data_IF_343561383114
#
_entry.id   IF_343561383114
#
_cell.length_a   1.000
_cell.length_b   1.000
_cell.length_c   1.000
_cell.angle_alpha   90.00
_cell.angle_beta   90.00
_cell.angle_gamma   90.00
#
_symmetry.space_group_name_H-M   'P 1'
#
loop_
_entity.id
_entity.type
_entity.pdbx_description
1 polymer ?
#
# COMPACT_ATOMS: atom_id res chain seq x y z
N UNK A 1 68.87 26.13 22.50
CA UNK A 1 67.84 26.66 21.71
C UNK A 1 66.74 25.89 21.05
N UNK A 2 65.62 25.93 21.73
CA UNK A 2 64.63 26.58 20.83
C UNK A 2 64.23 25.40 20.29
N UNK A 3 62.76 25.18 20.15
CA UNK A 3 61.47 25.50 21.04
C UNK A 3 60.42 24.22 20.15
N UNK A 4 59.30 24.23 21.78
CA UNK A 4 58.51 23.42 21.67
C UNK A 4 57.49 22.85 19.93
N UNK A 5 56.90 22.03 20.32
CA UNK A 5 55.10 22.13 19.53
C UNK A 5 54.84 20.71 19.36
N UNK A 6 53.30 20.02 19.53
CA UNK A 6 52.27 20.51 20.47
C UNK A 6 51.67 19.04 20.47
N UNK A 7 50.93 19.31 21.58
CA UNK A 7 49.85 17.67 22.10
C UNK A 7 49.18 17.83 20.71
N UNK A 8 48.55 16.60 20.31
CA UNK A 8 47.31 16.23 19.84
C UNK A 8 47.01 14.74 20.55
N UNK A 9 46.35 14.79 21.94
CA UNK A 9 45.50 13.79 21.80
C UNK A 9 43.97 13.86 21.36
N UNK A 10 43.90 12.96 20.36
CA UNK A 10 42.47 12.13 20.02
C UNK A 10 41.47 12.06 20.88
N UNK A 11 40.69 12.70 22.00
CA UNK A 11 39.77 12.02 22.05
C UNK A 11 38.41 11.91 21.48
N UNK A 12 38.72 10.71 21.29
CA UNK A 12 36.89 9.79 20.29
C UNK A 12 35.60 10.24 20.71
N UNK A 13 35.28 11.25 20.87
CA UNK A 13 33.80 11.11 21.14
C UNK A 13 32.65 10.66 20.56
N UNK A 14 32.29 9.43 21.11
CA UNK A 14 31.60 8.51 21.06
C UNK A 14 30.00 9.39 21.05
N UNK A 15 29.78 9.81 20.51
CA UNK A 15 28.36 10.32 19.74
C UNK A 15 27.34 9.40 19.92
N UNK A 16 26.45 8.91 20.72
CA UNK A 16 25.62 7.96 20.75
C UNK A 16 24.36 9.14 20.45
N UNK A 17 24.28 9.52 19.14
CA UNK A 17 23.04 9.60 18.67
C UNK A 17 21.96 8.77 19.63
N UNK A 18 20.53 9.52 20.46
CA UNK A 18 19.93 8.79 20.59
C UNK A 18 18.77 8.85 19.79
N UNK A 19 18.48 7.30 18.98
CA UNK A 19 18.09 7.14 18.03
C UNK A 19 16.45 6.72 18.80
N UNK A 20 15.50 7.86 18.59
CA UNK A 20 14.39 8.28 18.57
C UNK A 20 13.79 7.18 17.97
N UNK A 21 13.45 5.76 19.07
CA UNK A 21 12.66 4.76 17.84
C UNK A 21 11.72 5.18 18.41
N UNK A 22 10.83 6.11 17.84
CA UNK A 22 9.48 6.27 17.74
C UNK A 22 8.30 4.91 17.45
N UNK A 23 8.35 4.04 18.06
CA UNK A 23 7.63 2.63 17.99
C UNK A 23 6.00 3.10 17.27
N UNK A 24 6.41 2.60 16.07
CA UNK A 24 5.13 2.40 14.72
C UNK A 24 3.26 1.91 15.92
N UNK A 25 2.88 2.67 16.11
CA UNK A 25 1.30 2.45 16.72
C UNK A 25 0.45 2.84 15.88
N UNK A 26 -0.26 1.97 15.84
CA UNK A 26 -1.70 2.27 15.00
C UNK A 26 -2.61 2.57 15.68
N UNK A 27 -3.75 3.62 15.23
CA UNK A 27 -5.16 3.79 15.73
C UNK A 27 -5.59 2.62 16.07
N UNK A 28 -6.86 2.57 16.98
CA UNK A 28 -7.34 1.16 16.99
C UNK A 28 -8.49 1.19 15.48
N UNK A 29 -9.10 1.90 15.18
CA UNK A 29 -9.80 1.68 13.71
C UNK A 29 -8.80 1.98 12.78
N UNK A 30 -7.45 1.87 12.68
CA UNK A 30 -6.51 1.62 11.55
C UNK A 30 -6.28 0.10 12.02
N UNK A 31 -5.98 -0.29 13.50
CA UNK A 31 -5.57 -1.57 13.39
C UNK A 31 -7.04 -2.29 13.17
N UNK A 32 -8.13 -2.04 13.70
CA UNK A 32 -9.26 -3.04 12.92
C UNK A 32 -9.40 -3.39 11.35
N UNK A 33 -9.08 -2.38 10.76
CA UNK A 33 -9.22 -2.38 9.29
C UNK A 33 -8.16 -3.39 8.79
N UNK A 34 -6.70 -3.00 9.36
CA UNK A 34 -5.43 -3.52 8.78
C UNK A 34 -5.69 -5.20 8.99
N UNK A 35 -6.72 -5.78 9.89
CA UNK A 35 -7.17 -6.99 10.62
C UNK A 35 -8.07 -7.64 9.36
N UNK A 36 -8.81 -6.56 9.36
CA UNK A 36 -10.00 -7.15 8.08
C UNK A 36 -9.22 -6.93 6.92
N UNK A 37 -8.43 -6.15 6.17
CA UNK A 37 -7.45 -6.02 4.81
C UNK A 37 -6.90 -7.75 4.80
N UNK A 38 -6.12 -7.91 6.20
CA UNK A 38 -4.89 -8.63 6.27
C UNK A 38 -5.97 -10.54 6.14
N UNK A 39 -6.71 -10.15 6.28
CA UNK A 39 -7.83 -11.69 6.78
C UNK A 39 -8.41 -11.68 4.96
N UNK A 40 -8.76 -10.58 4.08
CA UNK A 40 -8.95 -10.62 3.08
C UNK A 40 -7.73 -10.98 1.86
N UNK A 41 -7.07 -10.61 2.41
CA UNK A 41 -5.12 -10.95 1.69
C UNK A 41 -5.37 -11.96 1.36
N UNK A 42 -5.86 -12.72 2.64
CA UNK A 42 -5.49 -14.23 2.66
C UNK A 42 -6.21 -15.60 1.92
N UNK A 43 -7.48 -14.91 1.46
CA UNK A 43 -7.65 -15.35 0.56
C UNK A 43 -7.87 -15.09 -0.97
N UNK A 44 -6.64 -14.28 -1.37
CA UNK A 44 -5.94 -14.26 -2.45
C UNK A 44 -4.26 -15.01 -2.80
N UNK A 45 -4.70 -15.78 -3.60
CA UNK A 45 -3.10 -16.21 -4.17
C UNK A 45 -3.17 -16.26 -5.89
N UNK A 46 -1.54 -15.91 -5.96
CA UNK A 46 -0.81 -15.91 -7.30
C UNK A 46 -0.52 -17.47 -7.87
N UNK A 47 -0.57 -16.84 -9.07
CA UNK A 47 -0.56 -18.19 -9.94
C UNK A 47 0.37 -19.52 -9.84
N UNK A 48 1.48 -18.52 -8.81
CA UNK A 48 2.51 -19.32 -8.28
C UNK A 48 2.78 -19.85 -6.78
N UNK A 49 1.31 -19.39 -6.21
CA UNK A 49 0.88 -20.04 -5.03
C UNK A 49 1.08 -18.73 -3.62
N UNK A 50 1.52 -17.61 -4.14
CA UNK A 50 1.87 -16.94 -3.07
C UNK A 50 0.91 -15.68 -2.25
N UNK A 51 0.53 -15.83 -1.32
CA UNK A 51 -0.68 -14.93 -1.02
C UNK A 51 0.08 -13.75 -0.43
N UNK A 52 -0.98 -12.48 -0.23
CA UNK A 52 -0.87 -11.73 -1.01
C UNK A 52 -1.41 -10.37 0.81
N UNK A 53 -1.72 -11.15 1.81
CA UNK A 53 -1.90 -10.47 2.67
C UNK A 53 -1.01 -9.37 3.81
N UNK A 54 0.07 -10.04 3.60
CA UNK A 54 0.96 -8.61 4.45
C UNK A 54 1.16 -7.10 3.25
N UNK A 55 0.79 -8.00 1.40
CA UNK A 55 0.84 -7.03 0.71
C UNK A 55 -0.18 -5.88 0.88
N UNK A 56 -1.47 -6.44 0.72
CA UNK A 56 -2.46 -5.85 0.93
C UNK A 56 -2.46 -4.86 1.83
N UNK A 57 -2.10 -4.79 3.24
CA UNK A 57 -2.65 -4.30 3.89
C UNK A 57 -1.69 -2.94 4.44
N UNK A 58 0.10 -3.82 3.52
CA UNK A 58 1.10 -2.65 3.30
C UNK A 58 0.37 -1.50 2.10
N UNK A 59 0.22 -2.12 1.38
CA UNK A 59 -0.73 -0.89 -0.03
C UNK A 59 -1.77 -0.06 1.06
N UNK A 60 -3.08 -0.41 1.64
CA UNK A 60 -3.55 0.26 2.20
C UNK A 60 -2.92 1.43 3.46
N UNK A 61 -1.88 0.78 4.01
CA UNK A 61 -0.81 1.50 4.75
C UNK A 61 0.10 2.40 4.13
N UNK A 62 0.58 2.54 2.87
CA UNK A 62 0.97 3.12 2.08
C UNK A 62 0.30 4.41 0.82
N UNK A 63 -0.96 4.00 0.61
CA UNK A 63 -1.57 4.95 -0.04
C UNK A 63 -2.83 5.59 0.89
N UNK A 64 -3.39 5.74 2.36
CA UNK A 64 -4.24 6.36 2.64
C UNK A 64 -3.59 6.18 4.46
N UNK A 65 -2.73 5.89 4.54
CA UNK A 65 -2.60 5.50 6.17
C UNK A 65 -3.31 4.44 6.64
N UNK A 66 -3.67 3.42 6.38
CA UNK A 66 -4.55 2.84 6.57
C UNK A 66 -5.99 2.98 6.68
N UNK A 67 -6.94 4.29 5.56
CA UNK A 67 -8.13 4.90 5.29
C UNK A 67 -8.49 6.28 6.11
N UNK A 68 -6.84 6.47 6.84
CA UNK A 68 -6.97 7.80 7.47
C UNK A 68 -7.29 8.87 6.65
N UNK A 69 -6.33 8.60 5.34
CA UNK A 69 -7.01 9.52 3.97
C UNK A 69 -7.09 9.24 2.62
N UNK A 70 -8.58 9.24 2.71
CA UNK A 70 -9.47 8.29 1.60
C UNK A 70 -9.42 8.93 0.17
N UNK A 71 -9.10 10.95 0.62
CA UNK A 71 -9.75 10.92 -0.42
C UNK A 71 -8.64 12.97 -0.52
N UNK A 72 -7.68 13.05 -1.53
CA UNK A 72 -6.59 13.94 -1.48
C UNK A 72 -6.60 14.82 -2.73
N UNK A 73 -6.72 14.15 -4.12
CA UNK A 73 -5.94 14.50 -5.14
C UNK A 73 -6.11 15.81 -5.70
N UNK A 74 -5.66 16.42 -5.98
CA UNK A 74 -5.37 17.82 -6.80
C UNK A 74 -5.03 18.27 -8.01
N UNK A 75 -5.79 19.34 -8.29
CA UNK A 75 -5.29 20.07 -9.62
C UNK A 75 -4.04 20.42 -9.89
N UNK A 76 -3.20 20.98 -10.50
CA UNK A 76 -2.65 21.88 -10.63
C UNK A 76 -2.36 23.29 -10.20
N UNK A 77 -3.04 23.69 -10.17
CA UNK A 77 -3.54 24.95 -9.21
C UNK A 77 -4.02 25.06 -7.95
N UNK A 78 -4.22 23.73 -7.52
CA UNK A 78 -4.14 23.36 -5.87
C UNK A 78 -5.83 23.38 -5.68
N UNK A 79 -6.82 23.26 -6.23
CA UNK A 79 -7.75 22.79 -6.16
C UNK A 79 -8.35 21.35 -6.39
N UNK A 80 -9.06 20.70 -5.53
CA UNK A 80 -9.41 19.27 -5.61
C UNK A 80 -9.71 18.88 -7.06
N UNK A 81 -9.50 17.99 -7.44
CA UNK A 81 -10.81 17.26 -8.70
C UNK A 81 -11.80 16.92 -8.32
N UNK A 82 -12.90 16.45 -9.31
CA UNK A 82 -14.14 16.19 -9.00
C UNK A 82 -13.52 14.50 -8.32
N UNK A 83 -14.49 14.07 -7.44
CA UNK A 83 -14.39 12.50 -7.35
C UNK A 83 -13.97 11.61 -7.91
N UNK A 84 -14.88 11.36 -9.47
CA UNK A 84 -14.50 10.93 -10.14
C UNK A 84 -13.48 10.74 -11.11
N UNK A 85 -12.60 11.75 -11.24
CA UNK A 85 -11.33 11.49 -11.12
C UNK A 85 -10.13 11.65 -10.03
N UNK A 86 -10.41 11.13 -8.79
CA UNK A 86 -9.56 11.28 -7.66
C UNK A 86 -9.76 9.59 -7.52
N UNK A 87 -8.14 9.48 -7.18
CA UNK A 87 -7.89 8.09 -6.55
C UNK A 87 -8.57 7.97 -5.08
N UNK A 88 -9.74 6.78 -4.61
CA UNK A 88 -10.61 6.84 -3.52
C UNK A 88 -10.32 5.51 -2.99
N UNK A 89 -10.74 6.08 -1.97
CA UNK A 89 -10.67 4.98 -0.46
C UNK A 89 -9.29 4.48 0.31
N UNK A 90 -9.45 3.74 0.68
CA UNK A 90 -8.01 3.19 2.15
C UNK A 90 -7.10 2.78 0.80
N UNK A 91 -7.00 2.62 -0.13
CA UNK A 91 -6.73 2.11 -1.48
C UNK A 91 -6.11 3.14 -2.28
N UNK A 92 -6.57 4.19 -2.25
CA UNK A 92 -6.80 5.12 -3.57
C UNK A 92 -6.40 4.58 -4.85
N UNK A 93 -8.28 3.92 -5.06
CA UNK A 93 -8.83 3.07 -6.19
C UNK A 93 -9.24 4.25 -7.01
N UNK A 94 -8.26 4.32 -8.50
CA UNK A 94 -8.99 5.03 -9.81
C UNK A 94 -10.80 4.54 -9.76
N UNK A 95 -11.58 4.78 -10.48
CA UNK A 95 -12.98 4.33 -10.88
C UNK A 95 -12.28 3.53 -12.51
N UNK A 96 -11.40 3.79 -12.98
CA UNK A 96 -11.18 2.82 -14.17
C UNK A 96 -10.76 1.94 -13.84
N UNK A 97 -9.87 1.75 -12.74
CA UNK A 97 -9.51 0.48 -12.26
C UNK A 97 -10.16 -0.09 -11.91
N UNK A 98 -11.46 -0.13 -10.53
CA UNK A 98 -12.36 -0.69 -10.85
C UNK A 98 -13.14 -1.07 -11.25
N UNK A 99 -13.66 -0.43 -12.27
CA UNK A 99 -14.32 -1.26 -13.34
C UNK A 99 -13.91 -2.25 -14.06
N UNK A 100 -12.41 -2.02 -14.86
CA UNK A 100 -11.81 -2.88 -15.36
C UNK A 100 -11.12 -4.15 -14.64
N UNK A 101 -11.20 -4.22 -13.24
CA UNK A 101 -11.61 -5.21 -12.25
C UNK A 101 -12.18 -5.94 -11.86
N UNK A 102 -13.34 -5.44 -12.02
CA UNK A 102 -14.95 -6.32 -12.05
C UNK A 102 -15.02 -6.88 -13.27
N UNK A 103 -14.71 -5.91 -14.79
CA UNK A 103 -15.20 -6.76 -15.40
C UNK A 103 -14.32 -8.06 -16.48
N UNK A 104 -13.01 -7.81 -15.92
CA UNK A 104 -12.06 -9.05 -15.90
C UNK A 104 -12.03 -9.95 -15.39
N UNK A 105 -12.76 -10.02 -13.99
CA UNK A 105 -12.62 -11.23 -12.66
C UNK A 105 -14.00 -11.63 -12.76
N UNK A 106 -15.00 -11.25 -13.70
CA UNK A 106 -16.21 -11.22 -13.15
C UNK A 106 -16.70 -11.29 -12.40
N UNK A 107 -16.27 -10.46 -11.48
CA UNK A 107 -17.09 -9.91 -10.39
C UNK A 107 -18.82 -10.41 -10.02
N UNK A 108 -19.69 -10.99 -10.21
CA UNK A 108 -20.66 -10.77 -10.69
C UNK A 108 -21.73 -9.88 -9.71
N UNK A 109 -21.31 -10.25 -8.45
CA UNK A 109 -21.95 -9.50 -7.22
C UNK A 109 -21.67 -7.71 -7.22
N UNK A 110 -20.49 -7.11 -7.96
CA UNK A 110 -20.65 -6.08 -8.23
C UNK A 110 -21.29 -5.62 -9.81
N UNK A 111 -21.12 -6.08 -10.69
CA UNK A 111 -21.78 -5.79 -11.87
C UNK A 111 -22.63 -4.69 -12.09
N UNK A 112 -23.47 -4.81 -11.25
CA UNK A 112 -24.79 -3.54 -11.00
C UNK A 112 -23.80 -2.38 -10.65
N UNK A 113 -22.77 -2.32 -10.24
CA UNK A 113 -21.99 -0.95 -9.72
C UNK A 113 -21.23 0.03 -10.93
N UNK A 114 -20.93 -1.06 -12.67
CA UNK A 114 -20.76 -0.64 -13.60
C UNK A 114 -21.52 0.30 -14.53
N UNK A 115 -22.85 0.46 -13.83
CA UNK A 115 -23.81 1.24 -14.10
C UNK A 115 -23.95 2.54 -14.15
N UNK A 116 -23.15 2.74 -12.64
CA UNK A 116 -23.62 4.00 -12.03
C UNK A 116 -22.31 4.52 -11.34
N UNK A 117 -21.54 5.66 -11.83
CA UNK A 117 -19.90 5.51 -11.32
C UNK A 117 -20.03 6.16 -9.92
N UNK A 118 -21.77 6.99 -9.48
CA UNK A 118 -21.99 7.77 -8.23
C UNK A 118 -22.03 6.77 -7.41
N UNK A 119 -22.40 4.82 -7.59
CA UNK A 119 -22.71 3.83 -6.65
C UNK A 119 -21.37 3.73 -6.54
N UNK A 120 -20.13 3.56 -7.69
CA UNK A 120 -19.54 2.63 -7.58
C UNK A 120 -18.25 3.87 -6.66
N UNK A 121 -18.13 4.86 -6.73
CA UNK A 121 -17.57 6.33 -5.78
C UNK A 121 -17.71 6.05 -4.69
N UNK A 122 -19.55 5.95 -4.27
CA UNK A 122 -19.76 5.69 -2.69
C UNK A 122 -19.16 4.39 -2.45
N UNK A 123 -19.28 3.40 -2.96
CA UNK A 123 -18.63 2.29 -2.60
C UNK A 123 -17.00 2.26 -2.01
N UNK A 124 -15.91 2.65 -3.21
CA UNK A 124 -14.92 2.68 -2.73
C UNK A 124 -14.71 3.51 -1.73
N UNK A 125 -15.59 4.68 -1.65
CA UNK A 125 -15.00 5.37 -0.22
C UNK A 125 -15.09 4.74 1.28
N UNK A 126 -16.66 4.33 1.14
CA UNK A 126 -17.56 3.99 2.32
C UNK A 126 -17.25 2.42 2.77
N UNK A 127 -16.82 1.44 1.69
CA UNK A 127 -16.39 0.41 1.93
C UNK A 127 -15.03 -0.82 1.64
N UNK A 128 -14.56 -0.07 2.74
CA UNK A 128 -13.26 -0.40 2.84
C UNK A 128 -12.98 -2.15 2.18
N UNK A 129 -13.26 -2.81 2.62
CA UNK A 129 -13.70 -4.44 2.16
C UNK A 129 -13.55 -4.61 0.88
N UNK A 130 -14.75 -3.92 0.17
CA UNK A 130 -14.66 -3.94 -1.38
C UNK A 130 -13.32 -3.04 -1.89
N UNK A 131 -12.86 -1.85 -1.15
CA UNK A 131 -11.96 -1.79 -1.86
C UNK A 131 -10.65 -2.56 -1.71
N UNK A 132 -10.51 -3.52 -0.66
CA UNK A 132 -9.68 -4.47 -0.55
C UNK A 132 -9.42 -5.67 -1.71
N UNK A 133 -10.94 -5.84 -2.42
CA UNK A 133 -11.31 -7.47 -2.91
C UNK A 133 -10.45 -6.80 -4.41
N UNK A 134 -11.08 -5.71 -4.49
CA UNK A 134 -10.46 -4.91 -6.13
C UNK A 134 -9.31 -4.60 -5.65
N UNK A 135 -8.45 -4.22 -5.04
CA UNK A 135 -6.92 -4.19 -5.04
C UNK A 135 -6.62 -5.41 -5.08
N UNK A 136 -7.14 -6.87 -4.40
CA UNK A 136 -6.31 -7.96 -3.82
C UNK A 136 -6.44 -8.81 -5.79
N UNK A 137 -7.26 -8.40 -6.43
CA UNK A 137 -7.60 -8.97 -7.73
C UNK A 137 -6.92 -7.95 -8.62
N UNK A 138 -6.70 -6.81 -8.80
CA UNK A 138 -5.56 -5.98 -9.21
C UNK A 138 -4.06 -6.51 -9.08
N UNK A 139 -4.00 -6.36 -7.92
CA UNK A 139 -2.64 -7.46 -7.67
C UNK A 139 -2.37 -8.26 -8.01
N UNK A 140 -3.17 -9.19 -7.81
CA UNK A 140 -2.84 -10.66 -8.04
C UNK A 140 -2.56 -10.64 -9.98
N UNK A 141 -3.55 -9.88 -10.75
CA UNK A 141 -3.66 -9.98 -12.54
C UNK A 141 -2.32 -9.27 -12.55
N UNK A 142 -2.08 -8.25 -12.28
CA UNK A 142 -0.48 -7.83 -12.69
C UNK A 142 0.85 -8.60 -12.17
N UNK A 143 0.71 -9.52 -11.11
CA UNK A 143 1.34 -10.40 -11.01
C UNK A 143 1.19 -12.23 -11.37
N UNK A 144 0.60 -11.96 -12.01
CA UNK A 144 -0.12 -13.27 -12.97
C UNK A 144 0.95 -12.70 -14.06
N UNK A 145 0.24 -11.66 -15.05
CA UNK A 145 0.61 -10.80 -15.81
C UNK A 145 2.67 -11.00 -16.27
N UNK A 146 3.37 -10.31 -15.01
CA UNK A 146 4.55 -10.28 -15.09
C UNK A 146 5.03 -11.68 -14.94
N UNK A 147 4.84 -12.80 -14.59
CA UNK A 147 5.10 -14.08 -14.45
C UNK A 147 4.79 -14.58 -15.89
N UNK A 148 3.78 -14.32 -16.39
CA UNK A 148 3.64 -14.50 -17.80
C UNK A 148 4.63 -14.18 -18.88
N UNK A 149 4.84 -13.11 -18.83
CA UNK A 149 5.71 -12.01 -19.38
C UNK A 149 7.03 -12.77 -18.65
N UNK A 150 7.31 -13.59 -18.15
CA UNK A 150 8.63 -14.24 -17.47
C UNK A 150 9.78 -12.67 -16.99
N UNK A 151 9.07 -12.00 -16.45
CA UNK A 151 9.66 -10.79 -15.68
C UNK A 151 10.60 -11.14 -14.66
N UNK A 152 11.57 -10.54 -14.36
CA UNK A 152 12.67 -11.35 -13.55
C UNK A 152 12.22 -11.10 -12.06
N UNK A 153 11.46 -10.35 -11.80
CA UNK A 153 10.29 -9.88 -10.25
C UNK A 153 9.20 -9.75 -10.51
N UNK A 154 8.07 -10.74 -10.42
CA UNK A 154 7.03 -10.60 -10.37
C UNK A 154 6.21 -9.61 -9.67
N UNK A 155 6.60 -9.74 -8.54
CA UNK A 155 6.25 -9.11 -7.04
C UNK A 155 6.77 -7.58 -7.19
N UNK A 156 7.94 -7.33 -7.35
CA UNK A 156 8.33 -5.93 -7.45
C UNK A 156 7.27 -5.31 -8.99
N UNK A 157 7.24 -5.60 -10.03
CA UNK A 157 6.36 -5.67 -10.79
C UNK A 157 4.98 -5.11 -10.69
N UNK A 158 4.53 -6.13 -10.27
CA UNK A 158 2.86 -6.03 -9.66
C UNK A 158 3.05 -4.69 -8.22
N UNK A 159 3.89 -4.57 -7.48
CA UNK A 159 4.15 -3.30 -6.70
C UNK A 159 4.25 -1.96 -7.21
N UNK A 160 5.24 -1.92 -7.97
CA UNK A 160 5.27 -0.90 -9.23
C UNK A 160 4.31 -0.46 -10.02
N UNK A 161 3.52 -1.42 -10.48
CA UNK A 161 2.33 -1.13 -11.45
C UNK A 161 0.71 -0.85 -10.83
N UNK A 162 1.03 -1.10 -9.60
CA UNK A 162 -0.27 -0.69 -8.55
C UNK A 162 -0.05 0.80 -8.32
N UNK A 163 1.03 1.51 -8.34
CA UNK A 163 1.72 3.13 -8.34
C UNK A 163 1.70 3.33 -9.01
N UNK A 164 1.87 2.63 -11.18
CA UNK A 164 2.08 3.70 -12.02
C UNK A 164 2.31 3.34 -13.06
N UNK A 165 3.68 2.20 -13.09
CA UNK A 165 4.20 1.09 -14.38
C UNK A 165 4.88 0.22 -13.73
N UNK A 166 5.23 -0.48 -14.81
CA UNK A 166 5.50 -1.77 -14.89
C UNK A 166 7.48 -1.91 -13.63
N UNK A 167 7.65 -0.66 -13.79
CA UNK A 167 9.31 -0.04 -12.99
C UNK A 167 9.51 1.19 -12.15
N UNK A 168 9.28 0.93 -10.71
CA UNK A 168 9.32 1.80 -9.86
C UNK A 168 10.13 1.63 -8.94
N UNK A 169 11.49 2.04 -8.66
CA UNK A 169 12.56 1.16 -7.75
C UNK A 169 12.36 2.04 -6.48
N UNK A 170 12.27 3.82 -6.32
CA UNK A 170 12.06 4.89 -5.52
C UNK A 170 10.31 3.94 -4.73
N UNK A 171 9.91 4.26 -5.57
CA UNK A 171 8.16 3.32 -4.72
C UNK A 171 8.44 2.04 -3.60
N UNK A 172 8.93 1.39 -4.29
CA UNK A 172 9.06 -0.14 -4.22
C UNK A 172 10.47 -0.37 -2.61
N UNK A 173 10.89 0.67 -2.73
CA UNK A 173 11.83 0.65 -1.81
C UNK A 173 11.43 1.39 -0.21
N UNK A 174 10.78 2.39 -0.65
CA UNK A 174 9.68 2.44 0.32
C UNK A 174 8.68 1.65 0.73
N UNK A 175 8.26 1.35 0.08
CA UNK A 175 6.83 -0.20 0.38
C UNK A 175 7.44 -0.97 1.08
N UNK A 176 8.54 -1.85 1.07
CA UNK A 176 9.27 -2.81 1.77
C UNK A 176 9.36 -2.31 3.48
N UNK A 177 9.41 -1.24 3.45
CA UNK A 177 9.55 -0.57 4.77
C UNK A 177 8.20 -0.83 5.53
N UNK A 178 7.19 -0.54 5.25
CA UNK A 178 5.85 -0.71 5.37
C UNK A 178 5.55 -1.82 5.07
N UNK A 179 6.06 -3.30 4.37
CA UNK A 179 5.98 -4.30 4.74
C UNK A 179 6.52 -5.00 5.94
N UNK A 180 7.43 -4.41 6.35
CA UNK A 180 8.76 -4.56 7.38
C UNK A 180 7.85 -4.16 8.77
N UNK A 181 6.50 -2.76 8.77
CA UNK A 181 5.81 -2.24 10.06
C UNK A 181 4.73 -3.33 9.76
N UNK A 182 3.92 -3.67 8.92
CA UNK A 182 2.73 -4.91 8.62
C UNK A 182 3.15 -6.16 9.77
N UNK A 183 4.28 -6.82 9.34
CA UNK A 183 5.36 -7.78 9.57
C UNK A 183 5.42 -7.51 11.09
N UNK A 184 5.48 -6.79 11.72
CA UNK A 184 5.31 -6.79 13.24
C UNK A 184 4.32 -6.72 13.94
N UNK A 185 2.84 -6.65 13.21
CA UNK A 185 1.65 -6.83 14.00
C UNK A 185 1.47 -7.88 13.96
N UNK A 186 0.93 -8.36 14.91
CA UNK A 186 0.46 -9.70 15.25
C UNK A 186 -1.02 -10.24 14.86
N UNK A 187 -1.60 -10.27 13.56
CA UNK A 187 -2.58 -10.32 13.15
C UNK A 187 -3.46 -11.63 13.46
N UNK A 188 -2.66 -12.49 14.10
CA UNK A 188 -3.26 -14.26 14.32
C UNK A 188 -3.70 -14.14 15.79
N UNK A 189 -3.19 -13.75 16.28
CA UNK A 189 -3.30 -13.39 17.97
C UNK A 189 -4.95 -12.53 18.51
N UNK A 190 -5.14 -11.43 17.75
CA UNK A 190 -6.13 -10.66 18.38
C UNK A 190 -7.50 -10.81 17.48
N UNK A 191 -8.54 -11.39 18.39
CA UNK A 191 -9.38 -11.38 17.52
C UNK A 191 -10.27 -9.97 18.48
N UNK A 192 -10.72 -8.97 17.17
CA UNK A 192 -11.84 -8.28 17.73
C UNK A 192 -12.75 -8.23 17.22
#
# INVERSE_FOLDING_TARGET
>A
MTKNTLHLLVMVFLFVLPTNSQSFQLEVEQEKLAHEIYKIGKTFKTADGVTIENTLTAISLRESSLGKFIVGDKKKNGDLKPLEEMSLGAFQIKIGTARDVIMKNDLFKYKYLLNDNLKLVNRLLTDPKFGAIITGYYFVNNYNEALKRNMWNPYFRAVSRHNGGWTNNKYYKVFLKDIDKIKKIDFEVKNF
#
